data_IF_141496532100
#
_entry.id   IF_141496532100
#
_cell.length_a   1.000
_cell.length_b   1.000
_cell.length_c   1.000
_cell.angle_alpha   90.00
_cell.angle_beta   90.00
_cell.angle_gamma   90.00
#
_symmetry.space_group_name_H-M   'P 1'
#
loop_
_entity.id
_entity.type
_entity.pdbx_description
1 polymer ?
#
# COMPACT_ATOMS: atom_id res chain seq x y z
N UNK A 1 3.69 -3.63 -3.22
CA UNK A 1 3.10 -3.89 -2.21
C UNK A 1 1.63 -3.55 -2.11
N UNK A 2 0.45 -4.65 -2.13
CA UNK A 2 -0.67 -4.25 -2.26
C UNK A 2 -1.23 -3.88 -0.99
N UNK A 3 -2.23 -3.09 -0.51
CA UNK A 3 -3.13 -3.00 0.69
C UNK A 3 -4.54 -2.45 0.60
N UNK A 4 -4.94 -3.27 1.02
CA UNK A 4 -6.75 -2.33 1.16
C UNK A 4 -7.06 -1.54 1.71
N UNK A 5 -8.07 -0.27 1.00
CA UNK A 5 -8.45 0.76 1.83
C UNK A 5 -8.93 0.53 3.29
N UNK A 6 -9.33 -0.21 4.05
CA UNK A 6 -9.63 -0.14 5.63
C UNK A 6 -8.70 -0.53 6.03
N UNK A 7 -7.36 -1.35 5.50
CA UNK A 7 -5.99 -1.19 6.70
C UNK A 7 -5.43 -0.11 6.21
N UNK A 8 -5.57 0.49 5.00
CA UNK A 8 -4.97 2.04 5.13
C UNK A 8 -5.29 2.91 5.72
N UNK A 9 -6.70 3.01 6.13
CA UNK A 9 -7.21 3.87 6.96
C UNK A 9 -7.13 3.47 8.79
N UNK A 10 -7.53 2.51 8.92
CA UNK A 10 -7.09 2.03 10.38
C UNK A 10 -5.90 2.48 10.37
N UNK A 11 -4.55 2.24 9.62
CA UNK A 11 -3.15 2.62 10.01
C UNK A 11 -3.15 4.30 9.90
N UNK A 12 -3.69 5.35 9.16
CA UNK A 12 -3.41 6.53 8.37
C UNK A 12 -4.72 7.28 9.10
N UNK A 13 -5.95 7.04 10.17
CA UNK A 13 -6.60 7.61 10.75
C UNK A 13 -6.38 8.92 11.56
N UNK A 14 -5.27 8.62 12.58
CA UNK A 14 -4.24 9.34 13.33
C UNK A 14 -3.01 10.04 13.24
N UNK A 15 -2.89 10.00 11.88
CA UNK A 15 -1.73 10.44 11.79
C UNK A 15 -1.60 11.55 11.06
N UNK A 16 -1.17 12.93 11.84
CA UNK A 16 -1.49 14.07 11.31
C UNK A 16 0.01 14.36 10.47
N UNK A 17 1.06 13.47 10.23
CA UNK A 17 2.01 13.63 9.22
C UNK A 17 1.73 13.15 7.39
N UNK A 18 0.33 13.30 7.67
CA UNK A 18 -0.38 13.02 5.87
C UNK A 18 -0.84 13.86 5.42
N UNK A 19 -0.70 15.25 5.10
CA UNK A 19 -0.75 16.15 4.33
C UNK A 19 -1.88 16.30 3.81
N UNK A 20 -2.08 15.13 2.49
CA UNK A 20 -3.11 14.61 1.79
C UNK A 20 -4.35 14.21 2.57
N UNK A 21 -4.35 13.87 3.92
CA UNK A 21 -5.21 13.34 4.39
C UNK A 21 -5.91 14.11 5.42
N UNK A 22 -5.49 15.42 5.41
CA UNK A 22 -5.93 16.65 6.55
C UNK A 22 -6.25 17.31 5.81
N UNK A 23 -7.46 16.99 5.17
CA UNK A 23 -8.50 17.81 4.47
C UNK A 23 -10.07 17.29 5.13
N UNK A 24 -10.78 18.75 4.64
CA UNK A 24 -12.65 18.75 4.81
C UNK A 24 -12.79 17.52 5.05
N UNK A 25 -12.51 16.74 3.54
CA UNK A 25 -13.27 15.49 2.57
C UNK A 25 -12.75 14.24 3.91
N UNK A 26 -13.90 13.23 3.61
CA UNK A 26 -13.70 11.78 4.29
C UNK A 26 -12.58 10.90 4.06
N UNK A 27 -11.32 10.90 4.63
CA UNK A 27 -10.58 10.06 4.94
C UNK A 27 -10.21 9.16 3.76
N UNK A 28 -11.41 8.25 4.52
CA UNK A 28 -11.89 6.82 2.96
C UNK A 28 -12.06 7.76 1.55
N UNK A 29 -12.30 8.59 1.47
CA UNK A 29 -12.76 9.03 -0.13
C UNK A 29 -11.70 9.81 -0.55
N UNK A 30 -10.53 10.10 0.09
CA UNK A 30 -9.62 10.80 -0.11
C UNK A 30 -8.52 9.60 -0.54
N UNK A 31 -8.59 8.59 0.16
CA UNK A 31 -7.81 7.27 -0.04
C UNK A 31 -8.03 6.38 -1.07
N UNK A 32 -9.86 6.19 -1.25
CA UNK A 32 -10.00 6.29 -3.20
C UNK A 32 -9.88 6.67 -3.73
N UNK A 33 -9.69 7.98 -4.12
CA UNK A 33 -9.72 8.45 -5.35
C UNK A 33 -8.30 8.72 -5.53
N UNK A 34 -7.23 8.23 -4.17
CA UNK A 34 -6.13 7.91 -4.29
C UNK A 34 -4.69 6.58 -5.00
N UNK A 35 -6.03 5.86 -4.79
CA UNK A 35 -6.11 4.51 -5.06
C UNK A 35 -6.04 4.15 -6.36
N UNK A 36 -7.72 5.00 -6.99
CA UNK A 36 -7.64 5.05 -8.50
C UNK A 36 -7.03 5.82 -9.03
N UNK A 37 -6.11 6.30 -8.69
CA UNK A 37 -5.22 7.24 -9.70
C UNK A 37 -3.82 6.47 -9.55
N UNK A 38 -3.46 6.05 -9.03
CA UNK A 38 -2.26 5.66 -8.31
C UNK A 38 -2.12 3.85 -8.77
N UNK A 39 -2.83 3.14 -8.65
CA UNK A 39 -2.70 1.58 -8.28
C UNK A 39 -2.46 1.10 -9.93
N UNK A 40 -3.15 2.04 -10.80
CA UNK A 40 -3.01 1.48 -12.62
C UNK A 40 -1.25 2.22 -12.53
N UNK A 41 -0.42 2.93 -12.28
CA UNK A 41 0.16 3.34 -11.94
C UNK A 41 1.71 2.49 -11.39
N UNK A 42 1.52 2.15 -9.69
CA UNK A 42 1.89 0.91 -9.61
C UNK A 42 2.07 -0.71 -10.14
N UNK A 43 1.09 -1.05 -10.56
CA UNK A 43 0.85 -2.00 -11.40
C UNK A 43 1.52 -2.09 -12.99
N UNK A 44 1.28 -0.72 -13.22
CA UNK A 44 2.49 -1.02 -14.82
C UNK A 44 3.95 -0.98 -14.57
N UNK A 45 4.60 -0.06 -13.27
CA UNK A 45 5.84 -0.57 -13.18
C UNK A 45 6.58 -1.37 -12.24
N UNK A 46 5.63 -2.14 -11.50
CA UNK A 46 5.73 -3.58 -10.94
C UNK A 46 6.44 -4.49 -11.75
N UNK A 47 7.58 -5.08 -11.22
CA UNK A 47 8.11 -6.57 -11.96
C UNK A 47 7.62 -7.34 -11.06
N UNK A 48 7.07 -7.29 -9.79
CA UNK A 48 6.80 -8.06 -8.79
C UNK A 48 5.76 -7.29 -7.92
N UNK A 49 4.52 -8.31 -7.76
CA UNK A 49 3.44 -7.76 -6.53
C UNK A 49 3.63 -8.86 -5.74
N UNK A 50 3.49 -8.59 -4.21
CA UNK A 50 3.28 -8.68 -2.96
C UNK A 50 1.89 -8.36 -2.15
N UNK A 51 0.81 -9.38 -2.10
CA UNK A 51 0.35 -9.29 -0.94
C UNK A 51 0.60 -8.97 0.45
N UNK A 52 -0.03 -8.09 1.23
CA UNK A 52 0.39 -7.85 2.60
C UNK A 52 0.16 -8.48 3.53
N UNK A 53 -1.24 -9.51 3.01
CA UNK A 53 -2.00 -9.51 4.05
C UNK A 53 -1.97 -10.48 5.21
N UNK A 54 -1.70 -9.94 6.44
CA UNK A 54 -1.69 -10.05 7.51
C UNK A 54 -0.19 -10.82 8.07
N UNK A 55 0.35 -10.63 7.43
CA UNK A 55 1.99 -11.11 7.03
C UNK A 55 3.34 -10.09 8.08
N UNK A 56 3.93 -10.39 8.90
CA UNK A 56 4.75 -9.98 9.50
C UNK A 56 5.92 -9.04 8.66
N UNK A 57 6.28 -8.08 8.90
CA UNK A 57 7.41 -7.26 8.12
C UNK A 57 8.45 -8.14 7.52
N UNK A 58 8.95 -9.22 8.41
CA UNK A 58 9.68 -9.57 8.34
C UNK A 58 9.69 -10.94 7.45
N UNK A 59 8.54 -11.34 7.32
CA UNK A 59 8.05 -12.12 6.54
C UNK A 59 7.87 -11.79 5.14
N UNK A 60 7.18 -10.59 5.23
CA UNK A 60 7.09 -10.08 3.62
C UNK A 60 8.60 -9.78 3.23
N UNK A 61 9.54 -9.17 4.26
CA UNK A 61 10.90 -9.15 3.40
C UNK A 61 11.70 -10.23 3.29
N UNK A 62 11.43 -11.19 3.65
CA UNK A 62 12.33 -12.75 3.14
C UNK A 62 11.37 -13.14 1.72
N UNK A 63 9.87 -13.35 1.54
CA UNK A 63 9.53 -13.15 0.35
C UNK A 63 9.97 -12.50 -0.99
N UNK A 64 10.36 -11.19 -0.48
CA UNK A 64 11.16 -10.08 -1.97
C UNK A 64 12.42 -10.71 -1.78
N UNK A 65 12.85 -11.28 -0.56
CA UNK A 65 14.65 -11.87 -0.65
C UNK A 65 14.65 -12.76 -1.99
N UNK A 66 13.74 -14.01 -1.64
CA UNK A 66 13.43 -15.35 -2.37
C UNK A 66 12.89 -14.66 -3.76
N UNK A 67 11.77 -14.09 -4.03
CA UNK A 67 11.27 -13.74 -5.66
C UNK A 67 12.71 -12.69 -6.29
N UNK A 68 13.53 -12.04 -5.59
CA UNK A 68 14.62 -11.49 -6.30
C UNK A 68 15.42 -12.63 -6.37
N UNK A 69 15.66 -13.54 -5.62
CA UNK A 69 16.75 -14.43 -5.98
C UNK A 69 15.99 -15.92 -7.03
N UNK A 70 15.20 -16.09 -7.23
CA UNK A 70 14.28 -16.49 -8.05
C UNK A 70 14.73 -16.27 -9.55
N UNK A 71 14.45 -14.96 -9.76
CA UNK A 71 14.35 -14.14 -11.05
C UNK A 71 15.45 -13.94 -11.68
N UNK A 72 16.87 -14.10 -10.78
CA UNK A 72 18.29 -14.03 -11.36
C UNK A 72 18.54 -14.76 -11.56
#
# INVERSE_FOLDING_TARGET
LETNIEKQLARTQRDKKRPLLQVDEPVREVLVKLADERNPMYEEIADITIHTDDQSAKVVANQIIELLETNS
#
